data_IF_399492289846
#
_entry.id   IF_399492289846
#
_cell.length_a   1.000
_cell.length_b   1.000
_cell.length_c   1.000
_cell.angle_alpha   90.00
_cell.angle_beta   90.00
_cell.angle_gamma   90.00
#
_symmetry.space_group_name_H-M   'P 1'
#
loop_
_entity.id
_entity.type
_entity.pdbx_description
1 polymer ?
#
# COMPACT_ATOMS: atom_id res chain seq x y z
N UNK A 1 15.46 -16.47 13.42
CA UNK A 1 15.78 -15.30 13.27
C UNK A 1 14.81 -14.47 13.73
N UNK A 2 15.13 -13.15 13.87
CA UNK A 2 14.27 -12.28 14.99
C UNK A 2 13.19 -11.48 14.25
N UNK A 3 11.73 -11.66 15.21
CA UNK A 3 10.77 -10.81 14.65
C UNK A 3 11.12 -9.76 14.25
N UNK A 4 11.96 -8.93 14.90
CA UNK A 4 12.70 -7.53 14.17
C UNK A 4 13.32 -7.83 13.25
N UNK A 5 13.74 -8.84 12.17
CA UNK A 5 14.19 -8.24 11.36
C UNK A 5 13.46 -8.86 10.24
N UNK A 6 12.13 -9.27 10.24
CA UNK A 6 10.85 -9.50 9.19
C UNK A 6 10.54 -8.53 9.42
N UNK A 7 10.09 -7.55 10.30
CA UNK A 7 9.60 -6.12 10.36
C UNK A 7 10.20 -5.23 9.83
N UNK A 8 11.40 -5.46 9.93
CA UNK A 8 12.59 -4.14 9.00
C UNK A 8 12.52 -4.38 7.63
N UNK A 9 12.58 -5.90 7.42
CA UNK A 9 12.45 -6.32 5.91
C UNK A 9 10.99 -6.01 5.60
N UNK A 10 9.72 -6.02 5.54
CA UNK A 10 8.38 -5.77 5.64
C UNK A 10 8.69 -4.25 5.65
N UNK A 11 9.13 -3.49 5.98
CA UNK A 11 9.12 -1.70 6.35
C UNK A 11 10.01 -1.37 4.99
N UNK A 12 10.95 -2.43 4.32
CA UNK A 12 11.92 -1.94 3.01
C UNK A 12 10.94 -2.05 2.28
N UNK A 13 10.60 -2.77 2.21
CA UNK A 13 9.29 -3.36 0.70
C UNK A 13 8.06 -2.48 0.49
N UNK A 14 7.42 -2.09 2.02
CA UNK A 14 6.12 -1.08 2.07
C UNK A 14 7.02 0.35 1.53
N UNK A 15 8.21 0.70 2.17
CA UNK A 15 9.11 2.14 1.64
C UNK A 15 9.15 1.98 -0.18
N UNK A 16 9.22 0.55 -0.94
CA UNK A 16 9.21 0.77 -2.37
C UNK A 16 8.28 0.81 -2.69
N UNK A 17 7.00 0.37 -2.06
CA UNK A 17 5.89 0.53 -2.29
C UNK A 17 5.22 2.28 -2.49
N UNK A 18 5.56 2.71 -1.29
CA UNK A 18 5.11 4.14 -1.31
C UNK A 18 5.85 4.85 -2.55
N UNK A 19 7.13 4.67 -2.65
CA UNK A 19 7.64 5.45 -3.86
C UNK A 19 7.29 4.95 -4.71
N UNK A 20 6.90 3.93 -5.69
CA UNK A 20 6.73 2.97 -6.21
C UNK A 20 5.20 4.15 -6.93
N UNK A 21 3.77 4.32 -6.14
CA UNK A 21 2.76 4.98 -5.90
C UNK A 21 3.11 6.31 -6.01
N UNK A 22 3.96 7.32 -5.32
CA UNK A 22 4.15 8.39 -5.33
C UNK A 22 4.85 8.46 -6.77
N UNK A 23 5.66 8.04 -7.40
CA UNK A 23 6.18 8.30 -8.66
C UNK A 23 5.10 7.88 -10.16
N UNK A 24 4.14 6.81 -9.36
CA UNK A 24 3.00 6.59 -10.48
C UNK A 24 2.16 7.87 -10.62
N UNK A 25 1.61 8.73 -9.54
CA UNK A 25 0.86 9.27 -9.25
C UNK A 25 1.24 10.80 -10.28
N UNK A 26 2.81 11.07 -9.99
CA UNK A 26 3.70 11.99 -10.99
C UNK A 26 3.64 11.93 -12.15
N UNK A 27 3.42 10.47 -12.09
CA UNK A 27 4.20 10.14 -13.79
C UNK A 27 2.58 9.70 -14.72
N UNK A 28 1.12 9.68 -14.38
CA UNK A 28 0.55 9.30 -15.06
C UNK A 28 -0.37 10.52 -15.24
N UNK A 29 -0.46 11.01 -16.50
CA UNK A 29 -1.32 12.05 -16.88
C UNK A 29 -3.27 11.36 -16.54
N UNK A 30 -3.47 10.36 -16.47
CA UNK A 30 -5.07 10.41 -16.46
C UNK A 30 -5.33 10.25 -15.29
N UNK A 31 -5.98 10.94 -14.47
CA UNK A 31 -6.98 11.35 -13.51
C UNK A 31 -7.52 10.14 -12.39
N UNK A 32 -8.25 9.74 -13.25
CA UNK A 32 -8.69 8.36 -12.70
C UNK A 32 -7.60 7.01 -12.32
N UNK A 33 -6.42 7.23 -13.08
CA UNK A 33 -5.31 6.35 -12.82
C UNK A 33 -4.53 6.67 -11.64
N UNK A 34 -4.30 8.15 -11.56
CA UNK A 34 -4.05 8.82 -10.26
C UNK A 34 -4.83 8.65 -9.17
N UNK A 35 -5.65 8.38 -9.49
CA UNK A 35 -6.64 7.97 -7.73
C UNK A 35 -6.70 6.82 -7.75
N UNK A 36 -6.28 5.94 -8.18
CA UNK A 36 -6.30 4.61 -7.89
C UNK A 36 -4.65 4.41 -7.55
N UNK A 37 -3.85 5.06 -7.83
CA UNK A 37 -2.88 5.00 -7.13
C UNK A 37 -2.50 5.87 -5.74
N UNK A 38 -3.22 7.07 -5.86
CA UNK A 38 -3.51 7.59 -4.40
C UNK A 38 -4.21 6.56 -3.34
N UNK A 39 -4.90 5.83 -3.85
CA UNK A 39 -5.49 4.69 -2.78
C UNK A 39 -5.10 3.65 -2.37
N UNK A 40 -3.94 3.07 -3.11
CA UNK A 40 -2.83 1.92 -2.91
C UNK A 40 -1.98 2.52 -2.31
N UNK A 41 -1.65 4.52 -2.08
CA UNK A 41 -0.58 5.04 -1.41
C UNK A 41 -1.19 4.83 0.11
N UNK A 42 -2.59 5.16 0.29
CA UNK A 42 -3.32 5.09 1.62
C UNK A 42 -3.35 4.24 2.16
N UNK A 43 -3.60 2.84 1.41
CA UNK A 43 -3.33 1.70 1.73
C UNK A 43 -2.06 1.00 2.38
N UNK A 44 -1.03 2.20 2.03
CA UNK A 44 0.78 1.14 1.76
C UNK A 44 1.02 2.04 2.97
N UNK A 45 0.37 4.03 3.38
CA UNK A 45 0.27 3.99 4.66
C UNK A 45 0.33 3.99 5.56
N UNK A 46 -0.80 3.50 5.35
CA UNK A 46 -2.02 2.69 6.84
C UNK A 46 -1.25 1.24 6.94
N UNK A 47 -0.33 0.61 6.36
CA UNK A 47 0.20 -0.68 6.40
C UNK A 47 1.33 0.09 7.05
N UNK A 48 1.91 0.53 6.85
CA UNK A 48 3.33 0.94 7.62
C UNK A 48 2.74 1.39 9.45
N UNK A 49 1.98 1.45 9.49
CA UNK A 49 1.39 1.97 10.75
C UNK A 49 1.06 0.93 11.21
N UNK A 50 0.89 -0.12 10.70
CA UNK A 50 0.70 -1.60 11.34
C UNK A 50 2.55 -2.31 11.84
N UNK A 51 3.34 -1.58 10.99
CA UNK A 51 5.14 -2.01 11.04
C UNK A 51 4.98 -1.01 12.15
N UNK A 52 4.67 -0.23 12.81
CA UNK A 52 5.21 0.83 13.67
C UNK A 52 4.55 0.26 14.48
N UNK A 53 3.24 0.04 14.53
CA UNK A 53 2.72 -0.43 15.90
C UNK A 53 3.00 -1.73 16.73
N UNK A 54 3.39 -2.84 15.56
CA UNK A 54 4.11 -4.13 15.52
C UNK A 54 5.45 -3.71 16.57
N UNK A 55 6.28 -2.82 16.14
CA UNK A 55 7.61 -2.49 16.86
C UNK A 55 7.04 -2.29 18.12
N UNK A 56 6.48 -1.37 19.18
CA UNK A 56 5.78 -1.46 19.86
C UNK A 56 4.44 -2.59 20.58
N UNK A 57 4.75 -3.54 20.14
CA UNK A 57 3.96 -4.80 20.45
C UNK A 57 2.54 -4.20 20.60
N UNK A 58 1.98 -3.32 19.78
CA UNK A 58 0.11 -2.62 19.87
C UNK A 58 -0.27 -3.69 19.90
N UNK A 59 -1.39 -3.86 20.30
CA UNK A 59 -3.05 -5.07 20.18
C UNK A 59 -3.56 -4.72 19.06
N UNK A 60 -3.33 -3.38 18.21
CA UNK A 60 -4.15 -2.82 16.98
C UNK A 60 -3.25 -3.32 15.85
N UNK A 61 -2.26 -4.00 15.98
CA UNK A 61 -1.11 -3.46 15.20
C UNK A 61 -2.25 -4.88 14.04
N UNK A 62 -2.54 -5.68 14.39
CA UNK A 62 -3.28 -6.95 13.38
C UNK A 62 -4.49 -5.82 12.67
N UNK A 63 -4.86 -5.15 13.05
CA UNK A 63 -5.86 -4.15 12.46
C UNK A 63 -5.53 -3.06 11.78
N UNK A 64 -4.46 -2.59 11.55
CA UNK A 64 -3.72 -1.74 10.84
C UNK A 64 -3.26 -2.76 9.69
N UNK A 65 -3.10 -3.49 9.88
CA UNK A 65 -2.05 -4.75 8.85
C UNK A 65 -3.32 -4.68 7.71
N UNK A 66 -4.53 -5.68 8.50
CA UNK A 66 -5.84 -6.05 7.57
C UNK A 66 -6.50 -4.90 6.56
N UNK A 67 -6.82 -3.24 7.60
CA UNK A 67 -6.99 -2.55 7.24
C UNK A 67 -6.05 -1.84 5.62
N UNK A 68 -4.69 -1.86 6.26
CA UNK A 68 -3.69 -0.90 4.91
C UNK A 68 -4.32 -2.08 3.79
N UNK A 69 -3.55 -3.29 4.13
CA UNK A 69 -3.76 -4.49 2.87
C UNK A 69 -5.64 -4.54 2.03
N UNK A 70 -6.41 -4.24 3.16
CA UNK A 70 -7.96 -3.68 1.95
C UNK A 70 -7.58 -3.02 1.21
N UNK A 71 -7.34 -1.31 1.93
CA UNK A 71 -7.48 -0.28 1.14
C UNK A 71 -6.22 -0.66 -0.21
N UNK A 72 -5.16 -0.88 -0.21
CA UNK A 72 -4.00 -1.49 -1.40
C UNK A 72 -4.91 -2.42 -2.35
N UNK A 73 -5.65 -3.19 -1.68
CA UNK A 73 -6.65 -3.97 -2.77
C UNK A 73 -7.76 -3.45 -3.55
N UNK A 74 -8.43 -2.53 -3.13
CA UNK A 74 -9.13 -1.73 -3.75
C UNK A 74 -8.66 -0.96 -4.45
N UNK A 75 -7.60 -0.01 -4.43
CA UNK A 75 -6.86 0.05 -5.58
C UNK A 75 -5.71 -0.05 -6.48
N UNK A 76 -5.70 -1.50 -6.83
CA UNK A 76 -5.42 -2.67 -7.29
C UNK A 76 -7.13 -3.08 -8.09
N UNK A 77 -7.70 -3.49 -7.35
CA UNK A 77 -9.21 -3.83 -8.66
C UNK A 77 -9.54 -2.39 -8.89
N UNK A 78 -9.28 -1.13 -8.76
CA UNK A 78 -9.51 -0.07 -9.56
C UNK A 78 -8.53 0.19 -10.76
N UNK A 79 -7.85 0.02 -10.67
CA UNK A 79 -6.69 -0.32 -12.04
C UNK A 79 -7.22 -1.65 -12.59
N UNK A 80 -6.51 -2.43 -12.35
CA UNK A 80 -7.20 -3.56 -12.79
C UNK A 80 -8.63 -3.62 -13.96
N UNK A 81 -9.73 -3.03 -13.25
CA UNK A 81 -10.85 -2.49 -13.91
C UNK A 81 -10.79 -1.39 -15.17
N UNK A 82 -9.96 -0.46 -14.63
CA UNK A 82 -9.54 0.56 -15.84
C UNK A 82 -8.82 0.13 -16.60
N UNK A 83 -7.71 -0.85 -16.87
CA UNK A 83 -7.07 -1.54 -17.53
C UNK A 83 -7.70 -2.60 -18.47
N UNK A 84 -8.86 -3.00 -17.82
CA UNK A 84 -9.59 -4.05 -18.71
C UNK A 84 -10.07 -3.22 -19.52
N UNK A 85 -11.27 -1.97 -19.05
CA UNK A 85 -11.91 -1.50 -20.06
C UNK A 85 -11.07 -0.93 -21.08
N UNK A 86 -9.61 -0.51 -21.13
CA UNK A 86 -8.72 0.15 -22.13
C UNK A 86 -8.11 -0.92 -22.94
N UNK A 87 -8.14 -2.44 -22.98
CA UNK A 87 -7.73 -2.95 -23.39
C UNK A 87 -9.03 -4.17 -24.02
N UNK A 88 -9.69 -4.30 -23.43
CA UNK A 88 -10.80 -5.17 -24.34
C UNK A 88 -10.75 -6.50 -23.23
#
# INVERSE_FOLDING_TARGET
MTITAELIIRLIIELFWIYASIFAIQSTKLQYWKQCWYIILLGSIIHTGYIFAAFVENPYAGFFRNLGMGIVAIGIIMLARRTKQILG
#
